data_IF_693414033172
#
_entry.id   IF_693414033172
#
_cell.length_a   1.000
_cell.length_b   1.000
_cell.length_c   1.000
_cell.angle_alpha   90.00
_cell.angle_beta   90.00
_cell.angle_gamma   90.00
#
_symmetry.space_group_name_H-M   'P 1'
#
loop_
_entity.id
_entity.type
_entity.pdbx_description
1 polymer ?
#
# COMPACT_ATOMS: atom_id res chain seq x y z
N UNK A 1 -34.50 -44.68 -15.52
CA UNK A 1 -33.65 -44.08 -15.89
C UNK A 1 -32.00 -43.68 -15.14
N UNK A 2 -31.12 -44.52 -15.70
CA UNK A 2 -30.00 -44.32 -15.25
C UNK A 2 -29.48 -43.24 -15.02
N UNK A 3 -28.68 -42.97 -13.90
CA UNK A 3 -27.65 -41.83 -13.47
C UNK A 3 -26.77 -41.31 -14.39
N UNK A 4 -26.83 -40.04 -14.53
CA UNK A 4 -25.58 -40.02 -16.21
C UNK A 4 -24.35 -39.66 -15.09
N UNK A 5 -23.52 -40.19 -15.77
CA UNK A 5 -21.96 -40.12 -14.86
C UNK A 5 -21.63 -38.83 -14.91
N UNK A 6 -21.19 -38.40 -14.42
CA UNK A 6 -20.89 -36.32 -13.92
C UNK A 6 -19.27 -37.04 -14.23
N UNK A 7 -19.03 -37.12 -15.45
CA UNK A 7 -17.25 -37.06 -15.75
C UNK A 7 -16.87 -35.87 -14.99
N UNK A 8 -15.58 -36.24 -14.25
CA UNK A 8 -14.64 -35.17 -13.67
C UNK A 8 -14.03 -34.83 -14.81
N UNK A 9 -14.64 -33.34 -15.22
CA UNK A 9 -13.65 -32.71 -16.18
C UNK A 9 -12.78 -32.53 -15.48
N UNK A 10 -11.51 -33.03 -15.33
CA UNK A 10 -10.24 -32.72 -14.80
C UNK A 10 -9.87 -31.75 -16.10
N UNK A 11 -9.78 -30.76 -15.68
CA UNK A 11 -9.14 -29.02 -15.96
C UNK A 11 -7.45 -29.76 -15.88
N UNK A 12 -7.08 -30.44 -17.36
CA UNK A 12 -5.76 -30.44 -17.70
C UNK A 12 -5.78 -29.13 -17.64
N UNK A 13 -4.96 -28.38 -16.09
CA UNK A 13 -4.01 -27.19 -16.62
C UNK A 13 -3.37 -27.65 -18.31
N UNK A 14 -3.96 -26.90 -18.94
CA UNK A 14 -2.83 -26.93 -19.83
C UNK A 14 -1.83 -26.74 -19.87
N UNK A 15 -0.53 -27.92 -19.38
CA UNK A 15 0.61 -27.17 -19.66
C UNK A 15 1.40 -26.33 -20.63
N UNK A 16 0.84 -24.73 -20.37
CA UNK A 16 1.09 -23.81 -20.97
C UNK A 16 2.29 -24.40 -22.09
N UNK A 17 2.13 -24.63 -22.81
CA UNK A 17 3.48 -25.17 -23.54
C UNK A 17 5.04 -23.89 -22.79
N UNK A 18 5.69 -24.71 -22.34
CA UNK A 18 6.86 -23.79 -22.08
C UNK A 18 7.73 -23.08 -23.21
N UNK A 19 7.05 -23.53 -24.79
CA UNK A 19 7.56 -22.85 -25.71
C UNK A 19 6.71 -21.95 -26.39
N UNK A 20 5.97 -21.30 -25.61
CA UNK A 20 5.59 -19.87 -25.84
C UNK A 20 6.49 -18.75 -25.16
N UNK A 21 7.71 -19.45 -25.25
CA UNK A 21 8.93 -18.80 -24.90
C UNK A 21 9.13 -17.12 -25.36
N UNK A 22 8.33 -16.54 -25.76
CA UNK A 22 8.46 -15.35 -26.68
C UNK A 22 7.39 -14.30 -26.48
N UNK A 23 6.46 -14.83 -25.58
CA UNK A 23 5.49 -13.24 -24.70
C UNK A 23 7.04 -12.79 -24.11
N UNK A 24 8.09 -12.26 -25.09
CA UNK A 24 9.20 -11.48 -24.32
C UNK A 24 8.48 -10.42 -22.97
N UNK A 25 8.46 -10.44 -22.16
CA UNK A 25 8.07 -9.76 -21.40
C UNK A 25 8.09 -8.38 -21.37
N UNK A 26 6.87 -7.58 -22.03
CA UNK A 26 6.88 -6.38 -22.87
C UNK A 26 7.39 -5.15 -22.30
N UNK A 27 8.57 -5.04 -22.62
CA UNK A 27 9.56 -3.77 -22.35
C UNK A 27 8.43 -2.57 -21.66
N UNK A 28 8.77 -2.13 -20.16
CA UNK A 28 7.57 -0.85 -19.95
C UNK A 28 8.50 -0.05 -19.87
N UNK A 29 7.38 1.12 -20.45
CA UNK A 29 7.96 2.15 -20.34
C UNK A 29 8.67 3.15 -19.20
N UNK A 30 9.14 3.98 -19.21
CA UNK A 30 9.32 4.72 -18.22
C UNK A 30 8.21 5.25 -17.30
N UNK A 31 7.01 5.49 -17.59
CA UNK A 31 5.82 6.25 -17.13
C UNK A 31 5.21 4.77 -17.22
N UNK A 32 4.82 3.71 -17.33
CA UNK A 32 4.29 2.33 -17.32
C UNK A 32 5.03 1.99 -16.30
N UNK A 33 6.49 2.05 -15.71
CA UNK A 33 7.20 1.81 -14.39
C UNK A 33 6.51 2.20 -13.02
N UNK A 34 6.08 3.69 -13.38
CA UNK A 34 6.39 4.45 -12.21
C UNK A 34 4.74 3.73 -11.42
N UNK A 35 3.79 3.76 -12.63
CA UNK A 35 2.44 3.38 -12.53
C UNK A 35 2.44 1.76 -12.08
N UNK A 36 3.44 1.08 -12.21
CA UNK A 36 3.85 -0.44 -11.80
C UNK A 36 4.00 -0.28 -10.30
N UNK A 37 4.99 0.60 -9.82
CA UNK A 37 5.91 1.12 -9.07
C UNK A 37 4.35 1.27 -7.85
N UNK A 38 3.85 1.96 -7.93
CA UNK A 38 2.84 2.61 -7.21
C UNK A 38 1.58 1.16 -6.51
N UNK A 39 1.72 1.27 -5.23
CA UNK A 39 0.54 0.23 -4.85
C UNK A 39 -0.53 0.41 -5.04
N UNK A 40 -1.41 1.87 -5.09
CA UNK A 40 -2.58 2.10 -5.41
C UNK A 40 -3.23 2.26 -6.75
N UNK A 41 -1.84 2.15 -7.78
CA UNK A 41 -2.24 2.18 -9.00
C UNK A 41 -2.99 0.34 -9.18
N UNK A 42 -1.77 0.21 -8.67
CA UNK A 42 -1.78 -1.87 -8.78
C UNK A 42 -3.24 -2.12 -8.13
N UNK A 43 -3.29 -1.80 -7.01
CA UNK A 43 -4.41 -2.25 -6.16
C UNK A 43 -5.97 -1.57 -7.46
N UNK A 44 -5.99 -0.63 -7.43
CA UNK A 44 -7.41 -0.21 -8.50
C UNK A 44 -7.02 -0.97 -10.10
N UNK A 45 -5.89 -1.29 -10.62
CA UNK A 45 -5.66 -2.24 -11.55
C UNK A 45 -5.75 -3.25 -11.54
N UNK A 46 -6.54 -4.30 -10.42
CA UNK A 46 -6.81 -5.51 -9.76
C UNK A 46 -8.29 -5.48 -10.58
N UNK A 47 -7.83 -6.86 -10.78
CA UNK A 47 -9.49 -7.70 -11.44
C UNK A 47 -11.00 -7.14 -10.75
N UNK A 48 -12.06 -6.53 -11.29
CA UNK A 48 -12.84 -6.78 -10.49
C UNK A 48 -13.77 -8.07 -9.86
N UNK A 49 -14.38 -7.85 -9.04
CA UNK A 49 -15.34 -8.69 -8.17
C UNK A 49 -16.23 -8.17 -7.66
N UNK A 50 -17.41 -8.41 -7.28
CA UNK A 50 -18.45 -8.55 -6.23
C UNK A 50 -18.46 -8.84 -5.28
N UNK A 51 -18.87 -7.93 -4.33
CA UNK A 51 -18.31 -8.15 -2.58
C UNK A 51 -19.56 -8.87 -2.52
N UNK A 52 -19.50 -9.92 -1.67
CA UNK A 52 -20.87 -10.90 -1.00
C UNK A 52 -21.41 -10.05 -0.03
N UNK A 53 -20.94 -9.01 0.43
CA UNK A 53 -21.77 -8.09 1.55
C UNK A 53 -22.62 -7.23 0.84
N UNK A 54 -21.59 -6.41 0.26
CA UNK A 54 -22.21 -5.28 -0.60
C UNK A 54 -23.03 -4.86 -1.90
N UNK A 55 -22.71 -6.53 -2.46
CA UNK A 55 -23.05 -6.83 -3.75
C UNK A 55 -22.74 -6.03 -5.09
N UNK A 56 -21.82 -5.20 -4.41
CA UNK A 56 -20.72 -4.12 -5.35
C UNK A 56 -19.74 -4.68 -6.06
N UNK A 57 -19.22 -4.13 -7.34
CA UNK A 57 -18.27 -4.54 -7.85
C UNK A 57 -16.68 -3.92 -7.36
N UNK A 58 -15.75 -4.05 -6.72
CA UNK A 58 -15.10 -3.57 -6.03
C UNK A 58 -13.69 -4.26 -6.83
N UNK A 59 -12.35 -3.24 -7.14
CA UNK A 59 -10.60 -4.58 -7.42
C UNK A 59 -10.65 -5.53 -6.34
N UNK A 60 -10.21 -6.61 -7.00
CA UNK A 60 -9.92 -8.07 -6.02
C UNK A 60 -9.03 -7.46 -4.93
N UNK A 61 -7.81 -6.50 -4.58
CA UNK A 61 -7.03 -6.34 -3.46
C UNK A 61 -8.32 -5.39 -2.37
N UNK A 62 -8.77 -4.88 -2.41
CA UNK A 62 -9.90 -4.22 -2.00
C UNK A 62 -10.87 -5.40 -1.44
N UNK A 63 -10.55 -6.70 -1.47
CA UNK A 63 -11.38 -7.61 -1.25
C UNK A 63 -10.90 -8.80 -0.76
N UNK A 64 -11.09 -9.42 0.67
CA UNK A 64 -10.62 -11.08 1.06
C UNK A 64 -11.21 -12.11 0.73
N UNK A 65 -10.88 -13.03 0.02
CA UNK A 65 -11.24 -14.30 -0.40
C UNK A 65 -11.65 -15.30 0.41
N UNK A 66 -12.40 -15.77 0.50
CA UNK A 66 -13.21 -16.94 1.58
C UNK A 66 -13.47 -18.07 0.76
N UNK A 67 -13.22 -19.15 1.24
CA UNK A 67 -13.50 -20.62 0.54
C UNK A 67 -13.99 -21.29 1.44
N UNK A 68 -14.76 -22.16 1.04
CA UNK A 68 -15.10 -23.44 1.64
C UNK A 68 -14.53 -24.40 1.97
N UNK A 69 -13.86 -24.81 2.86
CA UNK A 69 -13.01 -25.89 2.75
C UNK A 69 -13.85 -27.69 3.65
N UNK A 70 -13.29 -28.11 3.47
CA UNK A 70 -13.64 -29.42 4.36
C UNK A 70 -12.39 -29.49 5.51
N UNK A 71 -12.94 -29.75 6.93
CA UNK A 71 -12.11 -30.09 7.97
C UNK A 71 -12.19 -31.47 8.17
N UNK A 72 -11.23 -32.26 8.18
CA UNK A 72 -11.26 -33.31 8.80
C UNK A 72 -11.52 -33.92 9.72
N UNK A 73 -13.01 -34.29 10.13
CA UNK A 73 -13.12 -35.12 11.15
C UNK A 73 -12.65 -35.67 11.72
N UNK A 74 -12.07 -35.71 13.02
CA UNK A 74 -11.50 -36.66 13.74
C UNK A 74 -12.16 -38.14 13.45
N UNK A 75 -11.20 -39.17 12.97
CA UNK A 75 -11.60 -40.57 12.73
C UNK A 75 -12.88 -40.94 13.75
N UNK A 76 -13.19 -41.11 14.80
CA UNK A 76 -13.78 -41.52 15.58
C UNK A 76 -15.52 -41.13 15.09
N UNK A 77 -15.63 -40.25 14.73
CA UNK A 77 -17.11 -39.39 14.02
C UNK A 77 -17.55 -39.61 12.67
N UNK A 78 -17.43 -40.96 12.59
CA UNK A 78 -17.85 -41.25 10.81
C UNK A 78 -19.05 -40.61 10.19
N UNK A 79 -20.27 -40.39 11.48
CA UNK A 79 -20.93 -40.69 10.53
C UNK A 79 -21.61 -39.68 10.58
N UNK A 80 -20.93 -38.21 11.14
CA UNK A 80 -21.19 -36.85 10.73
C UNK A 80 -20.70 -36.60 9.50
N UNK A 81 -21.58 -35.88 8.53
CA UNK A 81 -21.01 -35.27 7.18
C UNK A 81 -19.88 -34.47 7.28
N UNK A 82 -18.67 -34.08 6.65
CA UNK A 82 -18.35 -33.31 6.76
C UNK A 82 -18.44 -32.02 7.41
N UNK A 83 -18.53 -31.24 7.85
CA UNK A 83 -18.20 -29.65 8.38
C UNK A 83 -18.01 -28.97 7.38
N UNK A 84 -18.23 -28.08 6.62
CA UNK A 84 -17.55 -27.20 5.66
C UNK A 84 -17.36 -25.94 6.64
N UNK A 85 -15.90 -25.39 6.74
CA UNK A 85 -16.06 -24.19 7.28
C UNK A 85 -15.67 -22.94 6.08
N UNK A 86 -15.76 -21.99 6.49
CA UNK A 86 -15.25 -20.39 5.69
C UNK A 86 -14.05 -20.25 6.23
N UNK A 87 -13.04 -20.40 5.02
CA UNK A 87 -11.18 -20.24 5.45
C UNK A 87 -11.15 -18.69 4.56
N UNK A 88 -9.93 -18.07 4.89
CA UNK A 88 -9.35 -16.85 3.72
C UNK A 88 -8.70 -17.93 3.01
N UNK A 89 -8.63 -17.92 1.64
CA UNK A 89 -8.03 -18.51 0.57
C UNK A 89 -7.23 -17.25 -0.48
N UNK A 90 -5.60 -17.64 -0.14
CA UNK A 90 -4.97 -16.75 -1.19
C UNK A 90 -4.46 -15.49 -0.68
N UNK A 91 -4.75 -15.37 1.01
CA UNK A 91 -3.77 -14.12 1.58
C UNK A 91 -2.70 -14.21 1.48
N UNK A 92 -1.66 -15.30 1.60
CA UNK A 92 -0.17 -15.50 1.51
C UNK A 92 0.24 -15.72 0.12
N UNK A 93 1.59 -14.95 -0.06
CA UNK A 93 2.16 -14.90 -1.51
C UNK A 93 1.78 -16.20 -1.92
N UNK A 94 2.21 -16.78 -3.21
CA UNK A 94 1.68 -17.89 -3.86
C UNK A 94 2.95 -18.77 -4.13
N UNK A 95 3.96 -18.33 -3.31
CA UNK A 95 5.30 -19.08 -3.62
C UNK A 95 5.09 -19.90 -1.99
N UNK A 96 4.68 -19.60 -1.15
CA UNK A 96 4.67 -19.89 0.11
C UNK A 96 3.23 -20.95 -0.10
N UNK A 97 2.21 -20.33 -0.14
CA UNK A 97 0.81 -21.24 -0.22
C UNK A 97 0.14 -20.78 -1.44
N UNK A 98 -0.25 -21.65 -2.47
CA UNK A 98 -0.87 -22.09 -3.45
C UNK A 98 -2.43 -21.60 -3.27
N UNK A 99 -3.30 -21.51 -4.01
CA UNK A 99 -4.88 -21.21 -3.50
C UNK A 99 -5.68 -22.98 -3.65
N UNK A 100 -6.35 -23.45 -2.49
CA UNK A 100 -6.13 -24.73 -2.70
C UNK A 100 -7.82 -25.14 -3.40
N UNK A 101 -8.70 -24.11 -3.56
CA UNK A 101 -9.97 -23.58 -3.78
C UNK A 101 -10.18 -23.15 -5.14
N UNK A 102 -11.46 -23.57 -5.92
CA UNK A 102 -12.08 -22.92 -7.23
C UNK A 102 -12.63 -22.03 -6.97
N UNK A 103 -13.76 -22.54 -6.22
CA UNK A 103 -14.72 -21.65 -5.95
C UNK A 103 -14.70 -21.08 -4.44
N UNK A 104 -14.86 -19.58 -4.67
CA UNK A 104 -14.67 -18.91 -3.21
C UNK A 104 -15.84 -17.69 -3.62
N UNK A 105 -16.46 -16.93 -2.03
CA UNK A 105 -16.82 -15.90 -2.05
C UNK A 105 -15.89 -14.37 -1.70
N UNK A 106 -15.92 -13.65 -2.10
CA UNK A 106 -15.33 -12.25 -1.99
C UNK A 106 -15.88 -11.50 -0.42
N UNK A 107 -16.02 -10.69 0.33
CA UNK A 107 -15.51 -9.79 0.91
C UNK A 107 -15.03 -8.93 1.01
N UNK A 108 -15.44 -7.57 1.62
CA UNK A 108 -14.38 -6.23 2.05
C UNK A 108 -13.56 -7.01 2.67
N UNK A 109 -12.16 -5.90 2.50
CA UNK A 109 -11.20 -6.28 3.38
C UNK A 109 -11.16 -5.19 4.24
N UNK A 110 -12.25 -5.60 5.29
CA UNK A 110 -12.68 -4.52 6.61
C UNK A 110 -13.16 -5.84 7.79
N UNK A 111 -12.75 -5.90 8.79
CA UNK A 111 -12.74 -6.29 10.03
C UNK A 111 -14.43 -6.50 10.88
N UNK A 112 -14.79 -5.23 11.39
CA UNK A 112 -16.10 -5.80 11.51
C UNK A 112 -16.98 -5.89 10.40
N UNK A 113 -16.70 -5.98 9.09
CA UNK A 113 -17.89 -6.50 8.00
C UNK A 113 -17.88 -7.88 8.38
N UNK A 114 -17.30 -8.57 9.48
CA UNK A 114 -17.11 -10.32 9.64
C UNK A 114 -18.61 -10.40 10.48
N UNK A 115 -18.61 -9.27 10.99
CA UNK A 115 -19.56 -9.42 12.18
C UNK A 115 -21.16 -9.45 11.36
N UNK A 116 -21.07 -9.09 10.31
CA UNK A 116 -22.24 -9.45 9.37
C UNK A 116 -22.42 -10.76 8.60
N UNK A 117 -21.06 -11.25 8.93
CA UNK A 117 -20.94 -12.77 8.30
C UNK A 117 -21.28 -13.40 8.63
N UNK A 118 -21.64 -13.33 10.61
CA UNK A 118 -22.10 -14.35 11.62
C UNK A 118 -23.60 -14.47 12.07
N UNK A 119 -24.37 -13.31 10.99
CA UNK A 119 -25.57 -13.23 10.79
C UNK A 119 -26.02 -14.59 10.38
N UNK A 120 -26.95 -15.57 11.13
CA UNK A 120 -27.78 -16.91 11.01
C UNK A 120 -27.93 -17.16 9.35
N UNK A 121 -28.61 -16.14 8.59
CA UNK A 121 -29.29 -16.21 7.79
C UNK A 121 -28.53 -16.03 6.23
N UNK A 122 -27.45 -15.55 6.49
CA UNK A 122 -26.50 -15.33 4.52
C UNK A 122 -25.87 -16.58 4.35
N UNK A 123 -25.53 -17.15 5.05
CA UNK A 123 -25.07 -18.60 5.25
C UNK A 123 -25.01 -19.67 4.61
N UNK A 124 -26.57 -20.02 4.67
CA UNK A 124 -27.36 -20.82 4.48
C UNK A 124 -26.96 -21.77 3.08
N UNK A 125 -27.19 -20.72 1.98
CA UNK A 125 -26.74 -20.76 0.73
C UNK A 125 -25.22 -21.68 0.77
N UNK A 126 -24.32 -20.95 1.38
CA UNK A 126 -22.80 -21.97 0.81
C UNK A 126 -22.70 -22.74 2.10
N UNK A 127 -23.51 -22.99 2.71
CA UNK A 127 -23.59 -24.36 3.18
C UNK A 127 -22.38 -24.71 4.23
N UNK A 128 -21.71 -23.92 4.50
CA UNK A 128 -20.55 -23.72 5.41
C UNK A 128 -20.22 -22.18 6.33
N UNK A 129 -19.69 -22.64 7.68
CA UNK A 129 -19.98 -21.37 8.79
C UNK A 129 -19.00 -21.03 8.58
N UNK A 130 -18.13 -19.26 8.74
CA UNK A 130 -17.45 -19.01 9.77
C UNK A 130 -16.98 -19.19 10.89
N UNK A 131 -15.61 -19.77 11.04
CA UNK A 131 -15.22 -19.85 12.97
C UNK A 131 -15.15 -18.22 13.11
N UNK A 132 -15.43 -18.67 14.68
CA UNK A 132 -15.66 -17.96 15.58
C UNK A 132 -14.07 -16.57 15.66
N UNK A 133 -13.06 -17.52 15.67
CA UNK A 133 -11.54 -16.80 14.79
C UNK A 133 -11.64 -16.07 13.82
N UNK A 134 -12.19 -16.28 12.98
CA UNK A 134 -11.75 -15.79 11.48
C UNK A 134 -11.25 -14.54 11.37
N UNK A 135 -11.60 -13.54 11.95
CA UNK A 135 -11.14 -12.17 12.14
C UNK A 135 -9.62 -12.21 12.47
N UNK A 136 -8.86 -12.94 13.64
CA UNK A 136 -7.86 -12.81 14.21
C UNK A 136 -7.01 -13.63 13.21
N UNK A 137 -7.49 -14.82 12.71
CA UNK A 137 -6.91 -15.95 11.65
C UNK A 137 -6.70 -14.87 10.10
N UNK A 138 -7.46 -13.81 9.93
CA UNK A 138 -7.46 -13.29 8.82
C UNK A 138 -6.25 -12.20 9.22
N UNK A 139 -6.52 -11.55 10.08
CA UNK A 139 -5.03 -10.61 10.84
C UNK A 139 -4.15 -10.98 10.66
N UNK A 140 -3.52 -12.18 11.01
CA UNK A 140 -2.50 -12.97 11.23
C UNK A 140 -1.59 -13.65 9.73
N UNK A 141 -2.91 -13.55 8.96
CA UNK A 141 -2.52 -13.95 7.52
C UNK A 141 -1.78 -12.65 6.55
N UNK A 142 -2.50 -11.16 7.24
CA UNK A 142 -2.55 -10.06 6.24
C UNK A 142 -0.61 -9.89 6.98
N UNK A 143 -0.87 -10.08 8.24
CA UNK A 143 0.63 -9.88 8.73
C UNK A 143 1.83 -10.79 8.21
N UNK A 144 1.15 -12.13 8.32
CA UNK A 144 2.21 -13.24 7.09
C UNK A 144 2.73 -12.62 5.97
N UNK A 145 1.50 -12.48 5.30
CA UNK A 145 1.81 -11.77 3.39
C UNK A 145 2.91 -10.69 3.69
N UNK A 146 2.78 -9.51 5.08
CA UNK A 146 4.00 -8.57 4.66
C UNK A 146 5.32 -9.05 5.27
N UNK A 147 5.41 -10.21 5.95
CA UNK A 147 6.83 -10.96 5.78
C UNK A 147 7.12 -11.62 4.57
N UNK A 148 6.44 -12.36 4.32
CA UNK A 148 6.40 -13.09 2.85
C UNK A 148 7.05 -11.94 1.86
N UNK A 149 6.41 -10.75 1.82
CA UNK A 149 6.95 -9.60 0.88
C UNK A 149 8.27 -9.04 0.62
N UNK A 150 8.41 -8.82 2.29
CA UNK A 150 9.82 -8.40 2.64
C UNK A 150 10.94 -9.30 2.24
N UNK A 151 10.67 -11.01 2.56
CA UNK A 151 11.80 -12.02 2.35
C UNK A 151 12.01 -11.99 0.50
N UNK A 152 11.00 -12.19 0.13
CA UNK A 152 10.83 -12.32 -1.23
C UNK A 152 11.53 -10.72 -2.03
N UNK A 153 11.80 -10.07 -1.61
CA UNK A 153 12.46 -8.30 -2.09
C UNK A 153 13.58 -8.60 -2.20
N UNK A 154 14.10 -9.44 -0.42
CA UNK A 154 15.53 -9.35 0.49
C UNK A 154 16.20 -10.00 -0.53
N UNK A 155 15.38 -11.51 -1.45
CA UNK A 155 16.14 -12.46 -1.66
C UNK A 155 16.08 -11.58 -3.33
N UNK A 156 15.43 -11.01 -4.10
CA UNK A 156 15.56 -10.38 -5.40
C UNK A 156 16.84 -9.36 -5.47
N UNK A 157 16.92 -8.46 -4.49
CA UNK A 157 17.35 -7.67 -4.07
C UNK A 157 18.87 -8.54 -4.09
N UNK A 158 18.91 -9.49 -3.53
CA UNK A 158 20.54 -10.17 -3.70
C UNK A 158 20.63 -11.11 -4.95
N UNK A 159 19.90 -11.26 -5.61
CA UNK A 159 20.23 -11.93 -7.27
C UNK A 159 20.36 -11.29 -7.75
N UNK A 160 19.80 -9.75 -7.94
CA UNK A 160 20.14 -8.62 -9.09
C UNK A 160 21.67 -8.22 -8.90
N UNK A 161 21.36 -8.19 -7.51
CA UNK A 161 23.35 -7.73 -7.37
C UNK A 161 24.27 -8.18 -7.63
N UNK A 162 24.39 -9.69 -7.95
CA UNK A 162 25.29 -10.72 -7.94
C UNK A 162 25.00 -11.05 -9.67
N UNK A 163 24.02 -10.73 -10.07
CA UNK A 163 24.23 -10.81 -11.62
C UNK A 163 24.69 -9.19 -12.35
N UNK A 164 24.82 -8.71 -12.02
CA UNK A 164 24.88 -6.95 -12.20
C UNK A 164 26.19 -6.85 -11.89
N UNK A 165 27.61 -7.50 -12.62
CA UNK A 165 28.77 -7.07 -12.05
C UNK A 165 29.75 -5.71 -12.41
N UNK A 166 28.31 -5.06 -12.91
CA UNK A 166 29.40 -3.81 -13.83
C UNK A 166 29.09 -2.67 -12.84
N UNK A 167 29.96 -1.28 -13.01
CA UNK A 167 29.76 -0.13 -12.52
C UNK A 167 28.76 0.91 -13.77
N UNK A 168 27.63 0.29 -12.90
CA UNK A 168 26.35 1.08 -13.14
C UNK A 168 26.06 2.51 -12.58
N UNK A 169 25.12 3.36 -13.05
CA UNK A 169 25.29 4.33 -12.32
C UNK A 169 24.46 4.40 -10.83
N UNK A 170 24.66 5.07 -9.83
CA UNK A 170 24.06 5.45 -8.59
C UNK A 170 22.15 4.59 -8.56
N UNK A 171 22.06 3.70 -7.91
CA UNK A 171 20.21 3.61 -8.04
C UNK A 171 19.87 4.31 -6.61
N UNK A 172 18.56 4.49 -6.84
CA UNK A 172 17.83 5.16 -5.64
C UNK A 172 17.68 4.05 -4.77
N UNK A 173 17.73 3.53 -3.49
CA UNK A 173 17.31 3.06 -2.28
C UNK A 173 15.62 2.62 -2.14
N UNK A 174 15.55 1.55 -2.04
CA UNK A 174 14.48 1.38 -2.08
C UNK A 174 13.80 1.46 -0.99
N UNK A 175 15.05 0.75 -0.11
CA UNK A 175 14.89 0.74 1.63
C UNK A 175 16.10 1.51 2.26
N UNK A 176 15.82 3.26 2.93
CA UNK A 176 16.39 3.65 3.72
C UNK A 176 16.48 3.90 5.16
N UNK A 177 16.85 3.82 6.13
CA UNK A 177 16.94 4.18 7.68
C UNK A 177 16.75 5.58 7.58
N UNK A 178 15.80 6.23 8.02
CA UNK A 178 15.79 7.90 8.32
C UNK A 178 16.62 8.50 9.51
N UNK A 179 17.74 9.22 9.44
CA UNK A 179 18.11 9.85 10.10
C UNK A 179 17.63 10.26 11.43
N UNK A 180 18.52 10.06 13.01
CA UNK A 180 17.64 10.78 14.24
C UNK A 180 16.86 12.26 13.94
N UNK A 181 17.66 13.25 12.83
CA UNK A 181 17.10 14.70 12.51
C UNK A 181 16.14 14.47 11.45
N UNK A 182 15.90 13.72 10.75
CA UNK A 182 14.81 13.37 9.90
C UNK A 182 13.94 12.62 10.26
N UNK A 183 13.97 11.73 11.38
CA UNK A 183 13.01 11.39 12.44
C UNK A 183 12.27 12.01 13.21
N UNK A 184 13.19 13.48 13.49
CA UNK A 184 12.88 14.58 14.57
C UNK A 184 11.94 15.76 13.60
N UNK A 185 12.44 15.82 12.60
CA UNK A 185 11.96 16.79 11.84
C UNK A 185 10.21 16.08 11.53
N UNK A 186 10.24 14.68 10.76
CA UNK A 186 8.82 14.50 10.81
C UNK A 186 8.04 14.15 11.56
N UNK A 187 8.43 13.94 13.10
CA UNK A 187 7.50 14.18 14.11
C UNK A 187 6.84 15.54 15.16
N UNK A 188 8.01 16.79 14.52
CA UNK A 188 7.48 17.75 14.79
C UNK A 188 7.17 18.59 13.65
N UNK A 189 6.95 18.13 12.18
CA UNK A 189 6.29 18.92 11.11
C UNK A 189 4.61 18.11 11.04
N UNK A 190 4.94 16.76 11.09
CA UNK A 190 4.03 16.14 10.58
C UNK A 190 4.19 15.68 9.15
N UNK A 191 4.61 16.20 8.72
CA UNK A 191 4.83 15.93 7.34
C UNK A 191 6.88 15.19 6.44
N UNK A 192 6.13 14.38 5.43
CA UNK A 192 7.50 13.83 5.08
C UNK A 192 7.88 14.24 3.82
N UNK A 193 9.12 14.90 3.74
CA UNK A 193 9.87 15.63 2.70
C UNK A 193 10.52 14.62 1.81
N UNK A 194 9.67 13.49 1.44
CA UNK A 194 9.95 11.98 0.34
C UNK A 194 8.49 11.60 -0.23
N UNK A 195 8.54 12.97 -1.63
CA UNK A 195 7.73 12.72 -2.70
C UNK A 195 7.10 11.10 -3.19
N UNK A 196 6.34 10.83 -3.37
CA UNK A 196 6.66 8.81 -3.89
C UNK A 196 6.26 8.11 -3.20
N UNK A 197 6.97 8.24 -1.41
CA UNK A 197 7.16 7.47 -0.76
C UNK A 197 5.92 6.25 -0.67
N UNK A 198 6.21 5.01 -0.33
CA UNK A 198 5.15 4.47 -0.28
C UNK A 198 5.11 3.94 1.32
N UNK A 199 5.71 3.92 2.20
CA UNK A 199 5.44 4.05 3.70
C UNK A 199 6.77 3.58 4.58
N UNK A 200 6.38 4.39 5.48
CA UNK A 200 7.34 4.53 7.08
C UNK A 200 6.91 3.66 8.06
N UNK A 201 7.91 2.81 8.14
CA UNK A 201 7.80 1.78 9.49
C UNK A 201 8.38 1.92 10.58
N UNK A 202 8.12 2.30 11.86
CA UNK A 202 9.14 2.44 13.36
C UNK A 202 8.65 0.98 13.73
N UNK A 203 9.99 0.60 13.70
CA UNK A 203 10.82 -1.00 14.51
C UNK A 203 11.45 -1.09 15.15
N UNK A 204 11.28 -0.55 16.16
CA UNK A 204 12.25 -0.60 17.37
C UNK A 204 13.27 -1.82 17.27
N UNK A 205 14.00 -1.95 18.36
CA UNK A 205 14.67 -3.52 18.49
C UNK A 205 14.02 -4.12 19.07
N UNK A 206 13.86 -5.68 19.16
CA UNK A 206 12.96 -6.17 20.37
C UNK A 206 13.91 -6.19 21.09
N UNK A 207 13.35 -6.08 22.78
CA UNK A 207 13.95 -6.08 23.81
C UNK A 207 13.95 -7.49 24.27
N UNK A 208 15.49 -8.69 24.95
CA UNK A 208 15.48 -9.80 25.64
C UNK A 208 14.49 -9.61 26.46
N UNK A 209 13.71 -11.11 26.39
CA UNK A 209 12.78 -11.56 27.22
C UNK A 209 13.51 -11.57 28.71
N UNK A 210 12.59 -11.04 29.67
CA UNK A 210 12.98 -10.60 30.85
C UNK A 210 13.49 -11.81 31.74
N UNK A 211 13.06 -12.78 31.32
CA UNK A 211 12.99 -14.61 32.14
C UNK A 211 14.19 -15.82 31.04
N UNK A 212 14.71 -15.39 29.56
CA UNK A 212 15.62 -16.17 29.48
C UNK A 212 16.88 -15.40 29.09
N UNK A 213 16.40 -14.12 29.27
CA UNK A 213 17.67 -12.83 29.02
C UNK A 213 18.05 -13.08 27.17
N UNK A 214 17.48 -13.79 26.25
CA UNK A 214 17.35 -13.86 25.10
C UNK A 214 16.58 -13.07 24.23
N UNK A 215 16.97 -12.78 22.78
CA UNK A 215 16.59 -12.05 21.95
C UNK A 215 15.59 -13.07 21.30
N UNK A 216 14.05 -12.85 21.28
CA UNK A 216 13.37 -13.56 20.61
C UNK A 216 13.97 -13.60 19.30
N UNK A 217 14.35 -15.51 18.93
CA UNK A 217 14.82 -15.68 17.51
C UNK A 217 13.88 -15.37 16.44
N UNK A 218 14.00 -15.28 15.85
CA UNK A 218 13.22 -14.96 14.01
C UNK A 218 12.67 -16.08 13.56
N UNK A 219 13.33 -17.06 14.11
CA UNK A 219 12.99 -18.47 13.95
C UNK A 219 11.48 -18.57 14.13
N UNK A 220 10.45 -19.44 13.11
CA UNK A 220 9.32 -19.72 13.34
C UNK A 220 7.77 -18.30 12.85
N UNK A 221 8.64 -17.22 13.04
CA UNK A 221 8.05 -16.30 12.78
C UNK A 221 7.03 -16.33 11.17
N UNK A 222 7.18 -17.20 10.03
CA UNK A 222 6.81 -17.25 9.01
C UNK A 222 5.76 -18.53 9.04
N UNK A 223 5.06 -18.97 9.97
CA UNK A 223 4.19 -19.95 10.37
C UNK A 223 2.84 -19.74 10.06
N UNK A 224 1.82 -20.62 9.68
CA UNK A 224 0.77 -20.47 9.27
C UNK A 224 -0.12 -20.22 10.41
N UNK A 225 0.22 -20.69 11.42
CA UNK A 225 -0.17 -20.65 12.53
C UNK A 225 -0.14 -19.45 13.57
N UNK A 226 -1.31 -18.94 13.92
CA UNK A 226 -0.91 -17.50 14.78
C UNK A 226 -0.23 -18.10 15.99
N UNK A 227 0.63 -17.08 16.29
CA UNK A 227 1.80 -17.39 17.19
C UNK A 227 0.65 -17.44 18.86
N UNK A 228 0.94 -18.24 19.57
CA UNK A 228 0.30 -18.31 20.82
C UNK A 228 0.74 -17.04 21.21
N UNK A 229 -0.59 -16.09 21.95
CA UNK A 229 0.16 -15.10 22.37
C UNK A 229 0.98 -15.36 23.89
N UNK A 230 2.23 -14.45 23.55
CA UNK A 230 2.97 -14.26 24.34
C UNK A 230 2.80 -13.94 25.71
N UNK A 231 2.29 -15.26 26.64
CA UNK A 231 2.00 -14.74 27.93
C UNK A 231 0.82 -15.13 28.31
N UNK A 232 0.15 -15.82 27.50
CA UNK A 232 -1.52 -16.51 28.11
C UNK A 232 -1.45 -16.94 29.67
N UNK A 233 -0.33 -17.61 29.85
CA UNK A 233 -0.10 -18.32 31.22
C UNK A 233 -0.24 -16.87 32.72
N UNK A 234 0.38 -15.90 32.41
CA UNK A 234 -0.14 -14.97 33.36
C UNK A 234 -1.96 -14.11 33.26
N UNK A 235 -2.87 -14.08 34.37
CA UNK A 235 -3.67 -13.15 34.41
C UNK A 235 -3.37 -11.63 33.97
N UNK A 236 -3.71 -11.53 32.82
CA UNK A 236 -3.64 -10.46 32.00
C UNK A 236 -4.19 -8.93 32.73
N UNK A 237 -2.43 -8.56 33.61
CA UNK A 237 -3.09 -6.86 34.03
C UNK A 237 -3.05 -6.35 32.41
N UNK A 238 -4.06 -5.23 32.49
CA UNK A 238 -3.94 -4.62 31.07
C UNK A 238 -2.75 -3.92 30.71
N UNK A 239 -2.21 -3.67 29.72
CA UNK A 239 -1.15 -3.27 29.31
C UNK A 239 -1.10 -1.70 29.60
N UNK A 240 -0.17 -1.20 30.79
CA UNK A 240 -0.08 0.27 31.05
C UNK A 240 0.26 1.21 30.29
N UNK A 241 0.14 0.92 29.24
CA UNK A 241 0.02 2.11 27.88
C UNK A 241 -0.58 1.21 27.06
N UNK A 242 -1.37 2.29 26.53
CA UNK A 242 -2.01 2.08 24.91
C UNK A 242 -1.51 1.64 24.14
N UNK A 243 -1.90 0.99 23.34
CA UNK A 243 -1.07 0.43 21.99
C UNK A 243 -1.49 1.46 20.97
N UNK A 244 -0.06 1.88 20.63
CA UNK A 244 -0.33 3.15 19.38
C UNK A 244 -1.18 2.27 17.97
N UNK A 245 -1.55 3.50 17.38
CA UNK A 245 -2.17 3.54 16.23
C UNK A 245 -1.54 2.73 15.38
N UNK A 246 -2.23 1.77 14.64
CA UNK A 246 -2.07 0.82 13.30
C UNK A 246 -1.22 1.79 12.50
N UNK A 247 -1.33 3.05 11.56
CA UNK A 247 -1.17 3.43 11.04
C UNK A 247 -1.68 5.07 11.10
N UNK A 248 -0.61 6.08 10.70
CA UNK A 248 -0.96 7.26 10.53
C UNK A 248 -0.31 7.42 9.40
N UNK A 249 -1.31 8.48 8.78
CA UNK A 249 -1.49 8.99 7.67
C UNK A 249 -0.29 10.56 7.11
N UNK A 250 0.90 10.71 6.98
CA UNK A 250 1.19 11.96 6.97
C UNK A 250 1.59 12.67 5.58
N UNK A 251 1.56 13.99 5.32
CA UNK A 251 1.33 14.76 3.95
C UNK A 251 2.79 14.41 3.48
N UNK A 252 2.71 14.28 2.62
CA UNK A 252 4.28 14.46 1.22
C UNK A 252 4.87 15.88 1.19
N UNK A 253 4.39 16.66 1.40
CA UNK A 253 4.02 18.19 1.04
C UNK A 253 3.98 18.70 2.66
N UNK A 254 5.01 19.31 3.18
CA UNK A 254 4.93 20.55 3.82
C UNK A 254 4.03 21.66 2.96
N UNK A 255 2.77 21.86 3.02
CA UNK A 255 2.37 23.01 2.23
C UNK A 255 3.08 24.13 3.38
N UNK A 256 3.63 24.80 2.56
CA UNK A 256 4.05 26.39 2.61
C UNK A 256 2.57 26.96 2.99
N UNK A 257 2.28 26.68 4.66
CA UNK A 257 1.84 27.64 5.26
C UNK A 257 2.30 28.63 5.65
N UNK A 258 2.20 29.42 3.98
CA UNK A 258 2.36 31.28 3.92
C UNK A 258 0.88 31.66 5.46
N UNK A 259 1.65 31.53 6.19
CA UNK A 259 0.26 32.45 7.82
C UNK A 259 -0.53 32.69 6.68
N UNK A 260 -1.79 32.36 6.51
CA UNK A 260 -2.69 33.09 5.61
C UNK A 260 -2.96 34.37 6.20
N UNK A 261 -2.26 35.34 5.47
CA UNK A 261 -2.16 37.29 6.01
C UNK A 261 -3.49 37.28 6.28
N UNK A 262 -3.69 37.15 7.77
CA UNK A 262 -5.46 37.09 8.31
C UNK A 262 -5.85 38.58 7.12
N UNK A 263 -7.07 37.50 6.96
CA UNK A 263 -7.46 39.21 5.66
C UNK A 263 -7.84 40.56 6.48
N UNK A 264 -7.53 40.13 7.67
CA UNK A 264 -7.76 41.29 8.91
C UNK A 264 -6.62 42.42 8.72
N UNK A 265 -5.69 42.34 7.66
CA UNK A 265 -4.91 43.17 7.40
C UNK A 265 -4.94 43.56 5.77
N UNK A 266 -6.12 42.64 5.39
CA UNK A 266 -6.45 44.30 3.47
C UNK A 266 -7.23 44.84 4.60
N UNK A 267 -6.57 46.03 4.21
CA UNK A 267 -7.22 47.51 4.04
C UNK A 267 -8.22 47.03 3.15
N UNK A 268 -9.27 47.43 3.24
CA UNK A 268 -10.34 47.47 2.02
C UNK A 268 -10.01 48.83 1.46
N UNK A 269 -9.65 47.88 0.08
CA UNK A 269 -9.05 49.14 -1.12
C UNK A 269 -10.40 49.71 -1.13
N UNK A 270 -9.93 51.46 -0.91
CA UNK A 270 -11.23 51.79 -1.26
C UNK A 270 -11.90 51.78 -2.81
N UNK A 271 -13.34 51.80 -2.94
CA UNK A 271 -13.83 51.44 -4.39
C UNK A 271 -13.22 52.56 -5.50
N UNK A 272 -12.68 53.75 -5.32
CA UNK A 272 -11.84 54.18 -6.25
C UNK A 272 -10.31 53.50 -6.97
N UNK A 273 -9.47 52.83 -5.93
CA UNK A 273 -8.43 52.53 -5.90
C UNK A 273 -8.85 50.71 -6.89
N UNK A 274 -10.05 49.93 -6.34
CA UNK A 274 -10.27 49.00 -7.13
C UNK A 274 -10.36 49.13 -8.71
N UNK A 275 -11.58 50.60 -8.85
CA UNK A 275 -11.85 50.91 -10.18
C UNK A 275 -10.59 51.31 -10.57
N UNK A 276 -9.46 51.78 -10.63
CA UNK A 276 -8.52 52.62 -11.09
C UNK A 276 -7.53 51.50 -11.17
N UNK A 277 -7.09 50.38 -11.21
CA UNK A 277 -6.54 49.40 -11.08
C UNK A 277 -7.24 48.98 -12.64
N UNK A 278 -9.00 48.29 -12.03
CA UNK A 278 -9.99 47.78 -13.25
C UNK A 278 -9.79 48.66 -14.65
N UNK A 279 -9.29 49.80 -14.68
CA UNK A 279 -9.30 51.21 -15.76
C UNK A 279 -8.10 50.57 -16.35
N UNK A 280 -7.11 50.44 -15.32
CA UNK A 280 -5.01 50.15 -16.13
C UNK A 280 -5.62 48.73 -16.84
N UNK A 281 -5.97 48.05 -16.27
CA UNK A 281 -6.05 46.52 -16.61
C UNK A 281 -6.79 46.85 -18.40
N UNK A 282 -7.18 47.59 -18.17
CA UNK A 282 -8.58 47.87 -19.35
C UNK A 282 -7.85 48.30 -20.71
N UNK A 283 -6.88 49.09 -20.31
CA UNK A 283 -6.43 50.07 -20.99
C UNK A 283 -5.15 49.34 -21.67
N UNK A 284 -4.31 48.42 -20.93
CA UNK A 284 -3.42 47.29 -21.40
C UNK A 284 -3.69 46.50 -23.05
N UNK A 285 -5.10 46.29 -22.96
CA UNK A 285 -5.79 44.96 -23.65
C UNK A 285 -6.27 45.37 -25.03
N UNK A 286 -6.00 47.12 -25.74
CA UNK A 286 -6.50 47.20 -26.49
C UNK A 286 -5.93 47.94 -27.79
N UNK A 287 -5.06 47.09 -28.31
CA UNK A 287 -4.35 47.38 -29.43
C UNK A 287 -4.01 46.17 -30.01
N UNK A 288 -4.52 45.63 -31.06
CA UNK A 288 -4.43 45.69 -32.53
C UNK A 288 -5.58 45.24 -33.70
N UNK A 289 -6.27 45.80 -34.68
CA UNK A 289 -6.84 45.39 -35.51
C UNK A 289 -5.99 45.05 -36.67
N UNK A 290 -6.40 44.47 -37.73
CA UNK A 290 -6.25 44.26 -38.91
C UNK A 290 -5.13 43.97 -39.53
N UNK A 291 -4.66 42.60 -40.66
CA UNK A 291 -4.92 42.34 -41.88
C UNK A 291 -5.07 41.11 -42.38
N UNK A 292 -6.66 41.49 -43.14
CA UNK A 292 -6.94 40.46 -44.14
C UNK A 292 -6.37 40.84 -45.51
N UNK A 293 -5.80 39.94 -46.11
CA UNK A 293 -6.22 39.47 -47.78
C UNK A 293 -5.20 38.61 -48.12
N UNK A 294 -6.28 36.92 -48.78
CA UNK A 294 -5.96 36.72 -50.09
C UNK A 294 -4.24 35.81 -50.19
N UNK A 295 -3.80 34.87 -50.17
CA UNK A 295 -3.79 34.21 -52.11
C UNK A 295 -3.69 32.69 -51.88
N UNK A 296 -4.08 32.02 -53.12
CA UNK A 296 -4.55 30.76 -53.25
C UNK A 296 -2.95 29.93 -53.45
N UNK A 297 -2.24 29.20 -53.54
CA UNK A 297 -0.87 28.26 -53.35
C UNK A 297 -1.05 26.88 -53.68
N UNK A 298 -0.69 26.06 -53.93
CA UNK A 298 -0.59 24.42 -53.87
C UNK A 298 0.87 24.41 -54.17
N UNK A 299 1.18 22.49 -53.54
CA UNK A 299 2.59 22.38 -53.10
C UNK A 299 3.27 22.23 -53.55
N UNK A 300 4.65 22.76 -53.30
CA UNK A 300 6.00 22.09 -53.92
C UNK A 300 7.21 21.66 -52.77
N UNK A 301 7.68 20.83 -52.32
CA UNK A 301 8.77 20.07 -51.52
C UNK A 301 9.68 21.32 -51.35
N UNK A 302 10.24 20.96 -50.61
CA UNK A 302 12.16 20.72 -49.90
C UNK A 302 12.38 21.96 -49.48
N UNK A 303 13.51 21.77 -48.62
CA UNK A 303 14.10 23.17 -47.67
C UNK A 303 14.23 23.92 -46.52
N UNK A 304 14.48 23.22 -45.38
CA UNK A 304 15.61 24.00 -44.35
C UNK A 304 14.99 25.49 -44.56
N UNK A 305 14.65 25.84 -42.85
CA UNK A 305 15.64 27.46 -42.67
C UNK A 305 14.72 27.67 -41.25
N UNK A 306 15.54 28.56 -39.93
CA UNK A 306 15.16 28.25 -38.39
C UNK A 306 13.80 29.22 -39.02
N UNK A 307 12.71 29.35 -38.41
CA UNK A 307 11.90 29.65 -37.66
C UNK A 307 11.47 29.70 -36.31
N UNK A 308 11.98 30.64 -35.40
CA UNK A 308 11.18 31.45 -34.18
C UNK A 308 9.79 31.02 -34.52
N UNK A 309 9.24 30.03 -34.02
CA UNK A 309 7.64 29.68 -33.33
C UNK A 309 7.49 30.42 -32.33
N UNK A 310 7.04 32.18 -32.29
CA UNK A 310 6.18 32.21 -31.03
C UNK A 310 5.30 31.58 -30.03
N UNK A 311 5.69 31.37 -29.32
CA UNK A 311 4.92 30.28 -27.97
C UNK A 311 3.76 31.68 -27.91
N UNK A 312 2.40 31.40 -28.42
CA UNK A 312 1.29 31.86 -28.40
C UNK A 312 0.68 31.17 -27.45
N UNK A 313 1.14 31.30 -26.18
CA UNK A 313 -0.49 31.01 -25.23
C UNK A 313 -1.17 29.78 -24.89
N UNK A 314 -0.04 28.63 -24.70
CA UNK A 314 -0.95 27.26 -24.25
C UNK A 314 -1.86 27.74 -23.06
N UNK A 315 -3.04 28.35 -22.64
CA UNK A 315 -3.77 28.16 -21.79
C UNK A 315 -3.29 27.28 -20.40
N UNK A 316 -2.82 27.22 -19.72
CA UNK A 316 -2.62 26.17 -18.10
C UNK A 316 -3.72 25.70 -18.28
N UNK A 317 -4.30 24.61 -18.59
CA UNK A 317 -5.85 24.08 -18.31
C UNK A 317 -5.77 23.22 -16.83
N UNK A 318 -5.89 24.48 -16.32
CA UNK A 318 -5.76 24.03 -14.86
C UNK A 318 -5.85 22.92 -14.41
N UNK A 319 -4.78 22.21 -13.82
CA UNK A 319 -4.99 20.56 -13.70
C UNK A 319 -5.54 20.53 -12.09
N UNK A 320 -6.69 20.21 -12.18
CA UNK A 320 -7.32 20.05 -10.40
C UNK A 320 -6.38 19.80 -9.52
N UNK A 321 -6.33 20.53 -8.64
CA UNK A 321 -5.52 20.65 -7.38
C UNK A 321 -5.13 18.70 -6.75
N UNK A 322 -4.34 18.47 -7.19
CA UNK A 322 -3.62 16.70 -7.04
C UNK A 322 -4.11 16.54 -5.36
N UNK A 323 -4.90 15.62 -5.01
CA UNK A 323 -4.96 14.95 -4.09
C UNK A 323 -4.21 14.79 -2.87
N UNK A 324 -3.92 15.98 -1.91
CA UNK A 324 -2.58 15.38 -1.33
C UNK A 324 -2.05 14.22 -1.29
N UNK A 325 -0.96 13.57 -1.46
CA UNK A 325 -0.40 13.03 -1.36
C UNK A 325 0.20 12.05 0.10
N UNK A 326 -0.39 11.37 0.49
CA UNK A 326 -0.35 10.78 1.88
C UNK A 326 0.99 9.67 2.16
N UNK A 327 1.35 9.60 3.26
CA UNK A 327 2.24 8.50 3.11
C UNK A 327 1.89 7.86 4.78
N UNK A 328 1.36 6.67 4.15
CA UNK A 328 1.57 5.44 6.11
C UNK A 328 2.41 5.65 6.77
N UNK A 329 2.59 6.12 7.92
CA UNK A 329 3.62 5.66 8.65
C UNK A 329 2.91 4.24 9.99
N UNK A 330 3.24 2.93 9.87
CA UNK A 330 3.24 2.07 10.55
C UNK A 330 4.02 1.78 11.73
N UNK A 331 3.34 1.59 12.92
CA UNK A 331 3.97 1.28 14.05
C UNK A 331 4.29 -0.86 14.14
N UNK A 332 5.50 -0.68 14.30
CA UNK A 332 5.84 -2.30 14.27
C UNK A 332 4.93 -2.65 15.46
N UNK A 333 4.92 -2.24 16.87
CA UNK A 333 4.09 -2.97 18.09
C UNK A 333 2.84 -3.57 17.50
N UNK A 334 2.24 -2.18 16.91
CA UNK A 334 0.37 -2.10 16.62
C UNK A 334 0.58 -3.59 15.70
N UNK A 335 1.66 -3.37 14.27
CA UNK A 335 1.56 -4.19 12.98
C UNK A 335 2.14 -5.99 13.64
N UNK A 336 3.03 -5.86 14.46
CA UNK A 336 3.31 -7.31 15.28
C UNK A 336 3.27 -7.32 16.71
N UNK A 337 1.65 -7.74 16.53
CA UNK A 337 1.78 -7.83 18.23
C UNK A 337 2.84 -8.81 19.04
N UNK A 338 3.16 -10.13 18.28
CA UNK A 338 4.39 -11.27 18.63
C UNK A 338 5.93 -10.46 18.57
N UNK A 339 6.60 -11.06 19.81
CA UNK A 339 7.73 -10.33 19.93
C UNK A 339 8.84 -11.17 18.56
N UNK A 340 8.55 -12.27 18.40
CA UNK A 340 8.88 -13.43 17.03
C UNK A 340 8.85 -12.74 15.74
N UNK A 341 7.63 -12.67 15.71
CA UNK A 341 7.15 -11.68 14.49
C UNK A 341 7.87 -10.15 13.98
N UNK A 342 8.09 -9.47 15.50
CA UNK A 342 8.87 -8.35 14.74
C UNK A 342 10.38 -8.16 15.00
N UNK A 343 11.21 -9.41 15.52
CA UNK A 343 12.69 -9.79 15.59
C UNK A 343 12.80 -10.18 13.71
N UNK A 344 11.68 -10.94 13.37
CA UNK A 344 11.89 -11.36 11.69
C UNK A 344 11.38 -9.54 11.03
N UNK A 345 10.39 -9.04 11.34
CA UNK A 345 10.57 -7.68 10.35
C UNK A 345 11.74 -7.01 10.92
N UNK A 346 12.03 -6.55 11.60
CA UNK A 346 13.59 -6.25 11.95
C UNK A 346 14.75 -6.87 10.89
N UNK A 347 15.04 -8.24 11.22
CA UNK A 347 16.11 -9.11 10.42
C UNK A 347 15.95 -8.96 8.95
N UNK A 348 14.37 -8.57 8.32
CA UNK A 348 14.11 -8.79 7.03
C UNK A 348 14.78 -7.03 6.44
N UNK A 349 14.38 -6.24 7.36
CA UNK A 349 15.09 -5.02 6.88
C UNK A 349 15.85 -4.91 6.80
N UNK A 350 16.32 -5.11 7.99
CA UNK A 350 18.07 -4.96 8.03
C UNK A 350 18.87 -5.91 6.80
N UNK A 351 18.75 -6.87 6.93
CA UNK A 351 18.73 -7.75 5.68
C UNK A 351 19.23 -6.59 4.21
N UNK A 352 17.64 -6.35 3.58
CA UNK A 352 17.77 -5.49 2.89
C UNK A 352 18.68 -4.21 2.79
N UNK A 353 18.76 -3.32 3.65
CA UNK A 353 19.66 -2.27 4.01
C UNK A 353 21.34 -3.14 4.14
N UNK A 354 21.61 -4.17 4.20
CA UNK A 354 22.86 -4.49 4.41
C UNK A 354 22.89 -4.96 2.86
N UNK A 355 22.30 -5.53 2.26
CA UNK A 355 22.57 -5.76 0.56
C UNK A 355 22.77 -4.09 -0.09
N UNK A 356 21.81 -3.39 0.06
CA UNK A 356 22.18 -2.41 -0.63
C UNK A 356 23.45 -2.06 -0.22
N UNK A 357 23.99 -1.37 0.91
CA UNK A 357 25.02 -0.51 1.48
C UNK A 357 26.42 -1.65 0.95
N UNK A 358 26.13 -2.55 0.65
CA UNK A 358 27.60 -3.76 0.20
C UNK A 358 27.49 -3.39 -1.26
N UNK A 359 26.27 -3.29 -1.63
CA UNK A 359 26.23 -3.04 -3.32
C UNK A 359 26.70 -1.85 -3.82
N UNK A 360 26.49 -0.58 -2.47
CA UNK A 360 27.12 0.82 -2.82
C UNK A 360 28.48 0.72 -2.22
N UNK A 361 28.70 0.20 -1.51
CA UNK A 361 30.27 0.13 -1.14
C UNK A 361 31.22 -0.27 -2.26
N UNK A 362 30.73 -1.50 -2.89
CA UNK A 362 31.30 -2.47 -4.24
C UNK A 362 31.47 -1.49 -5.52
N UNK A 363 30.47 -0.50 -5.47
CA UNK A 363 30.38 0.60 -6.92
C UNK A 363 31.35 1.48 -6.65
N UNK A 364 31.50 1.78 -4.89
CA UNK A 364 32.50 3.33 -5.02
C UNK A 364 34.00 3.26 -4.52
N UNK A 365 33.93 1.51 -4.00
CA UNK A 365 35.39 1.03 -3.93
C UNK A 365 36.48 0.95 -5.35
N UNK A 366 35.44 0.40 -6.22
CA UNK A 366 36.33 0.78 -7.59
C UNK A 366 37.44 2.29 -7.80
N UNK A 367 36.81 3.13 -7.30
CA UNK A 367 37.20 4.19 -7.59
C UNK A 367 38.29 4.98 -6.10
N UNK A 368 38.07 5.04 -5.26
CA UNK A 368 38.88 5.31 -4.16
C UNK A 368 40.13 4.20 -3.60
N UNK A 369 41.03 3.51 -4.87
CA UNK A 369 41.93 2.91 -4.49
C UNK A 369 43.15 3.72 -4.35
N UNK A 370 43.03 5.03 -4.45
CA UNK A 370 44.71 5.74 -4.01
C UNK A 370 44.64 5.92 -2.52
N UNK A 371 44.26 6.21 -1.66
CA UNK A 371 44.86 7.07 -0.58
C UNK A 371 43.81 6.20 0.60
N UNK A 372 45.07 5.55 1.61
CA UNK A 372 44.62 4.99 2.65
C UNK A 372 43.71 5.37 3.88
N UNK A 373 43.02 4.42 4.09
CA UNK A 373 42.44 4.30 5.25
C UNK A 373 40.87 5.31 5.31
N UNK A 374 39.67 4.06 4.73
CA UNK A 374 38.26 4.82 4.86
C UNK A 374 38.23 4.17 5.87
N UNK A 375 38.13 4.98 6.81
CA UNK A 375 37.20 4.46 8.60
C UNK A 375 35.60 4.89 7.83
N UNK A 376 35.07 3.66 8.03
CA UNK A 376 33.65 4.13 7.88
C UNK A 376 33.04 4.85 8.94
N UNK A 377 32.61 6.06 9.00
CA UNK A 377 32.63 7.45 9.44
C UNK A 377 30.97 6.74 10.29
N UNK A 378 31.02 5.80 11.31
CA UNK A 378 29.40 5.62 11.93
C UNK A 378 29.21 7.18 12.37
N UNK A 379 28.38 7.47 11.22
CA UNK A 379 27.28 8.63 11.80
C UNK A 379 27.05 9.38 13.37
N UNK A 380 28.01 9.87 13.80
CA UNK A 380 27.63 10.62 15.17
C UNK A 380 26.70 11.57 15.42
N UNK A 381 25.74 11.56 16.71
CA UNK A 381 24.91 12.46 16.73
C UNK A 381 23.70 12.22 16.04
N UNK A 382 23.16 13.26 15.36
CA UNK A 382 22.25 13.27 15.03
C UNK A 382 22.08 12.52 13.59
N UNK A 383 22.96 12.12 13.29
CA UNK A 383 22.91 11.89 11.73
C UNK A 383 23.50 10.03 11.80
N UNK A 384 23.33 9.59 13.28
CA UNK A 384 22.80 8.13 13.22
C UNK A 384 21.50 7.71 12.69
N UNK A 385 21.48 7.10 12.52
CA UNK A 385 20.23 6.13 12.09
C UNK A 385 19.28 5.83 12.46
N UNK A 386 17.64 5.98 12.98
CA UNK A 386 16.90 5.66 13.37
C UNK A 386 16.13 4.32 13.18
N UNK A 387 14.87 4.29 14.23
CA UNK A 387 14.35 2.96 14.11
C UNK A 387 13.18 2.86 13.16
N UNK A 388 12.92 3.86 12.20
CA UNK A 388 12.41 4.41 11.09
C UNK A 388 12.84 4.11 10.05
N UNK A 389 11.96 3.50 9.31
CA UNK A 389 12.57 2.69 7.88
C UNK A 389 11.66 3.46 6.74
N UNK A 390 11.89 4.25 6.05
CA UNK A 390 11.31 4.74 4.59
C UNK A 390 11.52 3.86 3.24
N UNK A 391 10.37 3.60 3.18
CA UNK A 391 9.96 2.42 1.87
C UNK A 391 9.87 3.29 0.58
N UNK A 392 10.91 3.13 -0.40
CA UNK A 392 10.36 3.91 -1.74
C UNK A 392 10.27 3.19 -2.99
N UNK A 393 9.65 4.01 -3.79
CA UNK A 393 9.40 3.08 -5.05
C UNK A 393 10.84 2.49 -5.70
N UNK A 394 10.82 1.99 -6.93
CA UNK A 394 11.80 1.21 -7.28
C UNK A 394 11.41 0.54 -8.73
N UNK A 395 11.94 1.12 -9.80
CA UNK A 395 11.83 0.04 -11.64
C UNK A 395 12.10 -1.12 -11.44
N UNK A 396 13.39 -1.55 -11.00
CA UNK A 396 13.89 -2.50 -11.00
C UNK A 396 13.27 -3.74 -9.78
N UNK A 397 12.62 -3.44 -8.79
CA UNK A 397 12.29 -4.28 -8.22
C UNK A 397 10.32 -3.85 -7.58
N UNK A 398 10.27 -4.81 -7.87
CA UNK A 398 8.99 -5.17 -7.52
C UNK A 398 8.30 -4.67 -5.36
N UNK A 399 8.27 -3.57 -5.48
CA UNK A 399 7.98 -2.75 -3.90
C UNK A 399 6.49 -2.82 -3.53
N UNK A 400 5.57 -2.42 -4.92
CA UNK A 400 3.95 -2.50 -5.03
C UNK A 400 3.41 -3.35 -4.06
N UNK A 401 3.66 -4.87 -4.60
CA UNK A 401 3.60 -5.94 -3.80
C UNK A 401 3.65 -5.95 -2.02
N UNK A 402 4.71 -5.12 -1.88
CA UNK A 402 5.26 -4.59 -0.20
C UNK A 402 4.35 -3.71 0.07
N UNK A 403 3.96 -3.11 -0.47
CA UNK A 403 2.95 -1.53 -0.26
C UNK A 403 1.67 -1.97 -0.31
N UNK A 404 1.05 -2.54 -1.02
CA UNK A 404 -0.32 -3.51 -1.86
C UNK A 404 -0.86 -4.64 0.23
N UNK A 405 0.61 -5.30 0.93
CA UNK A 405 0.83 -5.90 1.80
C UNK A 405 -0.01 -5.14 3.04
N UNK A 406 0.86 -4.10 3.06
CA UNK A 406 1.09 -3.51 4.03
C UNK A 406 -0.58 -2.00 3.94
N UNK A 407 -0.81 -1.82 3.06
CA UNK A 407 -2.63 -1.31 2.91
C UNK A 407 -3.47 -2.15 2.87
N UNK A 408 -3.61 -3.33 2.72
CA UNK A 408 -4.87 -4.40 2.77
C UNK A 408 -4.57 -4.86 4.14
N UNK A 409 -3.71 -4.55 5.03
CA UNK A 409 -3.94 -4.87 6.53
C UNK A 409 -4.31 -3.38 7.25
N UNK A 410 -4.11 -2.41 6.97
CA UNK A 410 -4.30 -1.00 7.37
C UNK A 410 -5.97 -1.31 6.76
N UNK A 411 -6.95 -1.41 5.86
CA UNK A 411 -7.75 -1.05 5.88
C UNK A 411 -8.28 -2.40 6.02
N UNK A 412 -7.86 -3.28 6.51
CA UNK A 412 -8.68 -4.79 7.56
C UNK A 412 -8.89 -4.33 8.82
N UNK A 413 -8.33 -3.31 9.14
CA UNK A 413 -7.94 -3.23 11.13
C UNK A 413 -8.67 -1.86 10.61
N UNK A 414 -9.68 -1.31 9.76
CA UNK A 414 -10.74 0.02 9.98
C UNK A 414 -9.51 1.00 9.35
N UNK A 415 -8.48 1.21 8.97
CA UNK A 415 -7.37 2.43 8.43
C UNK A 415 -8.55 2.73 7.09
N UNK A 416 -8.74 3.89 6.64
CA UNK A 416 -9.49 4.42 5.38
C UNK A 416 -10.72 4.44 5.61
N UNK A 417 -11.57 4.22 6.81
CA UNK A 417 -12.88 4.82 6.46
C UNK A 417 -12.89 5.64 7.64
N UNK A 418 -13.17 7.21 6.61
CA UNK A 418 -13.37 8.33 7.69
C UNK A 418 -14.52 7.87 7.66
N UNK A 419 -15.07 7.91 9.76
CA UNK A 419 -16.06 8.07 10.60
C UNK A 419 -17.37 9.10 9.75
N UNK A 420 -17.61 8.18 8.92
CA UNK A 420 -18.58 9.43 8.22
C UNK A 420 -19.71 9.67 9.51
N UNK A 421 -19.87 10.99 9.77
CA UNK A 421 -20.35 11.80 10.55
C UNK A 421 -22.04 11.35 10.63
N UNK A 422 -21.96 10.92 11.30
CA UNK A 422 -23.69 10.27 11.48
C UNK A 422 -24.46 11.45 10.77
N UNK A 423 -24.86 11.00 10.06
CA UNK A 423 -26.31 11.58 8.80
C UNK A 423 -27.31 11.96 9.99
N UNK A 424 -27.43 13.24 10.45
CA UNK A 424 -27.97 13.64 11.35
C UNK A 424 -29.74 12.97 10.82
N UNK A 425 -30.14 12.18 11.10
CA UNK A 425 -31.38 11.49 10.85
C UNK A 425 -32.19 12.70 11.48
N UNK A 426 -32.66 13.41 10.68
CA UNK A 426 -33.52 14.50 10.92
C UNK A 426 -34.91 13.96 11.11
N UNK A 427 -35.63 14.45 12.28
CA UNK A 427 -36.74 13.36 12.75
C UNK A 427 -37.78 13.25 11.62
N UNK A 428 -38.09 12.79 11.28
CA UNK A 428 -39.62 11.71 10.59
C UNK A 428 -40.31 10.77 11.01
N UNK A 429 -40.83 11.21 12.12
CA UNK A 429 -42.02 10.24 12.59
C UNK A 429 -43.24 9.83 11.80
N UNK A 430 -42.28 8.21 11.06
CA UNK A 430 -43.17 7.28 10.23
C UNK A 430 -42.67 5.92 10.47
N UNK A 431 -43.75 5.32 11.37
CA UNK A 431 -44.11 3.85 11.74
C UNK A 431 -43.90 2.98 10.67
N UNK A 432 -42.83 2.77 9.97
CA UNK A 432 -42.33 1.56 8.53
C UNK A 432 -42.03 0.54 9.59
N UNK A 433 -42.18 -0.30 9.88
CA UNK A 433 -41.44 -1.49 10.26
C UNK A 433 -40.15 -1.92 8.81
N UNK A 434 -39.50 -1.37 8.24
CA UNK A 434 -38.45 -1.40 7.46
C UNK A 434 -37.19 -2.25 8.62
N UNK A 435 -36.92 -3.37 7.44
CA UNK A 435 -36.13 -3.90 8.11
C UNK A 435 -34.78 -3.08 7.78
N UNK A 436 -34.46 -2.15 8.66
CA UNK A 436 -33.60 -0.90 8.74
C UNK A 436 -31.94 -1.88 8.40
N UNK A 437 -31.44 -1.69 7.19
CA UNK A 437 -30.21 -1.55 6.80
C UNK A 437 -30.15 0.29 5.89
N UNK A 438 -30.23 1.18 7.13
CA UNK A 438 -29.25 2.22 6.77
C UNK A 438 -28.25 2.09 6.18
N UNK A 439 -28.24 2.91 4.94
CA UNK A 439 -26.97 2.82 3.91
C UNK A 439 -26.23 4.01 4.22
N UNK A 440 -25.52 3.86 5.09
CA UNK A 440 -24.93 4.58 5.53
C UNK A 440 -23.68 4.78 4.19
N UNK A 441 -23.49 5.41 3.59
CA UNK A 441 -22.57 5.00 2.37
C UNK A 441 -20.49 5.50 2.95
N UNK A 442 -20.36 4.57 3.47
CA UNK A 442 -19.01 4.23 3.61
C UNK A 442 -18.15 4.86 2.66
N UNK A 443 -17.48 6.30 2.62
CA UNK A 443 -16.26 7.10 1.97
C UNK A 443 -15.02 6.34 2.41
N UNK A 444 -14.24 5.40 1.30
CA UNK A 444 -13.10 4.93 1.29
C UNK A 444 -12.43 6.33 1.31
N UNK A 445 -11.40 6.70 1.73
CA UNK A 445 -10.32 7.74 1.19
C UNK A 445 -8.94 6.76 1.07
N UNK A 446 -8.47 6.93 -0.15
CA UNK A 446 -7.40 6.35 -1.11
C UNK A 446 -6.28 7.21 -0.37
#
# INVERSE_FOLDING_TARGET
MAPIPRTRRRRVLQKVDANNDSERRREMSAQERVWWSGPYLRMLASPMRQCYLTERYLPADFLIRLAAMRVPLHPQNKRKNATQILFPDGLQHPKFKMRRSGRGIYIMCWREGLHILNRPMRFKRLGAAPPPRLGEYITHLLRLRILQELYLLAKHLEALYRTRSGPTAPRPSILRRLTRAEWGQLRTTGALPYPGAIAVLIVPPVNRDPTTRQRPSAAGAMSDRPPAADGASSPRTPPKRATPPLSILHPTHVRDRRPLTTISEMKPLSDAEFWEKTRQKRAATTETPDTASTIFGSPTSEDSSLGKTDEQGQGEVGVPPHAEEKVPLYNSVALFPGRVQRARLHTLLTRILGVESRWRFSATAGVAKEDGKVQAAMGKGDNKGSHAFLICPSDEVDVAALGIALWRLRMWEGGGVEETVPVRSGGGSRREVAMGGGNSLVKFTA
#
